data_IF_429269257857
#
_entry.id   IF_429269257857
#
_cell.length_a   1.000
_cell.length_b   1.000
_cell.length_c   1.000
_cell.angle_alpha   90.00
_cell.angle_beta   90.00
_cell.angle_gamma   90.00
#
_symmetry.space_group_name_H-M   'P 1'
#
loop_
_entity.id
_entity.type
_entity.pdbx_description
1 polymer ?
#
# COMPACT_ATOMS: atom_id res chain seq x y z
N UNK A 1 -8.33 84.69 -32.45
CA UNK A 1 -7.39 84.41 -31.52
C UNK A 1 -7.01 82.44 -31.82
N UNK A 2 -5.87 82.63 -31.72
CA UNK A 2 -4.67 81.75 -32.67
C UNK A 2 -4.27 80.80 -31.36
N UNK A 3 -3.78 79.69 -32.21
CA UNK A 3 -3.87 78.50 -32.83
C UNK A 3 -4.53 77.10 -32.73
N UNK A 4 -5.02 76.21 -33.76
CA UNK A 4 -5.61 75.12 -33.72
C UNK A 4 -4.37 73.99 -33.80
N UNK A 5 -4.94 72.97 -34.40
CA UNK A 5 -4.65 71.18 -33.45
C UNK A 5 -3.62 70.34 -34.68
N UNK A 6 -3.52 69.13 -33.94
CA UNK A 6 -3.49 67.78 -35.38
C UNK A 6 -3.00 66.95 -34.33
N UNK A 7 -4.07 65.84 -33.82
CA UNK A 7 -4.82 64.27 -34.84
C UNK A 7 -3.86 63.35 -35.41
N UNK A 8 -4.53 61.89 -34.87
CA UNK A 8 -4.41 60.56 -35.44
C UNK A 8 -3.11 59.63 -34.90
N UNK A 9 -3.79 58.93 -34.29
CA UNK A 9 -4.05 57.58 -35.06
C UNK A 9 -3.05 56.13 -34.49
N UNK A 10 -3.65 55.63 -33.84
CA UNK A 10 -3.83 54.07 -33.63
C UNK A 10 -2.58 52.79 -33.77
N UNK A 11 -2.47 52.03 -32.99
CA UNK A 11 -2.31 50.10 -32.90
C UNK A 11 -1.06 49.60 -32.78
N UNK A 12 -0.79 49.26 -31.20
CA UNK A 12 -0.43 47.45 -31.43
C UNK A 12 0.82 47.46 -31.24
N UNK A 13 1.54 45.95 -30.81
CA UNK A 13 2.96 45.73 -30.46
C UNK A 13 3.45 45.22 -31.39
N UNK A 14 4.85 45.11 -31.54
CA UNK A 14 5.99 44.64 -32.12
C UNK A 14 6.73 43.62 -30.94
N UNK A 15 6.45 41.89 -30.95
CA UNK A 15 7.34 40.89 -30.49
C UNK A 15 8.28 41.27 -31.85
N UNK A 16 10.19 41.14 -31.05
CA UNK A 16 10.89 41.06 -32.22
C UNK A 16 11.77 39.30 -32.06
N UNK A 17 10.96 38.44 -32.95
CA UNK A 17 11.57 37.41 -33.23
C UNK A 17 12.96 37.51 -34.39
N UNK A 18 13.77 37.18 -34.53
CA UNK A 18 14.24 36.73 -35.30
C UNK A 18 16.06 36.14 -35.30
N UNK A 19 16.03 34.76 -35.87
CA UNK A 19 16.72 33.99 -36.43
C UNK A 19 17.68 34.46 -37.29
N UNK A 20 18.61 33.65 -38.00
CA UNK A 20 19.98 33.25 -37.58
C UNK A 20 21.01 34.12 -38.14
N UNK A 21 22.35 33.62 -38.57
CA UNK A 21 23.35 34.27 -38.68
C UNK A 21 23.72 33.23 -40.16
N UNK A 22 24.22 34.61 -41.14
CA UNK A 22 24.79 34.07 -42.47
C UNK A 22 26.16 34.59 -42.24
N UNK A 23 26.98 34.16 -42.56
CA UNK A 23 28.74 33.65 -42.78
C UNK A 23 28.82 35.23 -44.30
N UNK A 24 30.16 35.43 -43.64
CA UNK A 24 30.80 36.55 -44.44
C UNK A 24 32.18 36.85 -43.96
N UNK A 25 33.18 36.11 -45.20
CA UNK A 25 34.94 36.21 -44.88
C UNK A 25 35.25 37.37 -44.86
N UNK A 26 36.31 38.10 -44.10
CA UNK A 26 37.27 38.31 -45.01
C UNK A 26 38.53 39.32 -43.63
N UNK A 27 39.77 38.59 -44.08
CA UNK A 27 40.93 39.22 -43.91
C UNK A 27 42.01 39.95 -42.88
N UNK A 28 42.89 39.19 -42.06
CA UNK A 28 44.07 40.09 -41.37
C UNK A 28 43.65 41.14 -40.76
N UNK A 29 44.96 41.46 -39.49
CA UNK A 29 46.48 41.16 -39.84
C UNK A 29 47.12 40.16 -38.28
N UNK A 30 47.86 39.54 -38.19
CA UNK A 30 48.69 39.02 -37.77
C UNK A 30 49.51 39.78 -36.68
N UNK A 31 49.64 39.07 -35.18
CA UNK A 31 50.88 38.68 -34.67
C UNK A 31 50.70 37.84 -33.30
N UNK A 32 50.85 37.36 -32.46
CA UNK A 32 51.26 37.08 -31.01
C UNK A 32 50.88 36.27 -29.97
N UNK A 33 51.59 34.97 -30.72
CA UNK A 33 52.40 34.05 -29.54
C UNK A 33 51.03 33.19 -28.54
N UNK A 34 51.33 31.91 -28.90
CA UNK A 34 50.91 30.87 -27.56
C UNK A 34 49.98 30.77 -27.35
N UNK A 35 48.91 29.43 -28.17
CA UNK A 35 47.78 28.79 -27.09
C UNK A 35 48.15 26.76 -27.37
N UNK A 36 48.17 26.25 -26.72
CA UNK A 36 48.21 25.21 -26.71
C UNK A 36 46.88 24.45 -27.35
N UNK A 37 47.29 23.43 -27.91
CA UNK A 37 45.47 22.43 -29.00
C UNK A 37 44.82 22.05 -28.22
N UNK A 38 43.71 22.19 -28.22
CA UNK A 38 42.48 21.03 -27.63
C UNK A 38 41.32 21.19 -28.16
N UNK A 39 41.07 21.11 -29.47
CA UNK A 39 39.91 20.91 -30.04
C UNK A 39 38.57 19.46 -30.15
N UNK A 40 37.91 19.64 -28.53
CA UNK A 40 37.04 18.88 -28.83
C UNK A 40 35.55 19.37 -27.72
N UNK A 41 34.31 19.19 -28.70
CA UNK A 41 33.29 20.18 -28.78
C UNK A 41 32.71 19.76 -27.50
N UNK A 42 31.50 20.53 -26.66
CA UNK A 42 30.43 20.64 -26.69
C UNK A 42 30.05 19.95 -25.26
N UNK A 43 29.70 20.72 -24.11
CA UNK A 43 29.20 20.78 -23.22
C UNK A 43 29.87 19.99 -22.06
N UNK A 44 30.86 20.31 -21.27
CA UNK A 44 31.10 20.27 -19.76
C UNK A 44 31.23 21.15 -19.05
N UNK A 45 29.89 21.13 -18.09
CA UNK A 45 29.74 22.09 -16.82
C UNK A 45 31.06 22.13 -15.94
N UNK A 46 31.98 22.88 -15.87
CA UNK A 46 33.15 22.97 -14.48
C UNK A 46 32.36 23.77 -13.44
N UNK A 47 31.90 22.82 -12.64
CA UNK A 47 32.13 23.05 -11.16
C UNK A 47 33.14 23.46 -10.34
N UNK A 48 33.26 24.76 -10.00
CA UNK A 48 33.96 25.19 -9.77
C UNK A 48 34.18 24.97 -8.08
N UNK A 49 34.67 23.78 -7.58
CA UNK A 49 35.16 24.24 -6.08
C UNK A 49 35.16 25.38 -5.54
N UNK A 50 34.23 25.54 -4.84
CA UNK A 50 34.57 26.78 -3.85
C UNK A 50 35.38 26.46 -2.42
N UNK A 51 37.13 27.16 -2.90
CA UNK A 51 37.87 26.62 -1.54
C UNK A 51 37.92 28.18 -0.75
N UNK A 52 37.27 28.24 0.10
CA UNK A 52 37.35 29.21 0.83
C UNK A 52 38.69 30.14 1.01
N UNK A 53 38.05 31.17 0.78
CA UNK A 53 38.72 32.95 1.19
C UNK A 53 38.09 34.32 1.00
N UNK A 54 37.85 34.81 1.84
CA UNK A 54 37.78 36.19 1.96
C UNK A 54 36.60 36.92 1.70
N UNK A 55 36.34 37.61 2.68
CA UNK A 55 34.97 38.80 2.12
C UNK A 55 35.56 39.95 1.47
N UNK A 56 35.09 39.55 -0.08
CA UNK A 56 35.02 40.72 -1.01
C UNK A 56 34.40 41.20 -2.03
N UNK A 57 33.24 41.78 -1.32
CA UNK A 57 32.37 42.09 -2.90
C UNK A 57 32.98 42.77 -3.91
N UNK A 58 33.21 42.65 -4.95
CA UNK A 58 33.64 43.06 -5.74
C UNK A 58 32.22 43.98 -6.64
N UNK A 59 32.09 45.08 -6.45
CA UNK A 59 30.93 45.56 -7.03
C UNK A 59 31.31 45.76 -8.06
N UNK A 60 31.01 45.61 -9.67
CA UNK A 60 30.75 46.62 -10.64
C UNK A 60 30.07 47.84 -10.99
N UNK A 61 30.63 48.96 -11.23
CA UNK A 61 30.58 49.98 -11.27
C UNK A 61 30.17 50.09 -12.39
N UNK A 62 28.95 50.19 -13.34
CA UNK A 62 28.70 51.00 -14.61
C UNK A 62 29.81 52.23 -14.67
N UNK A 63 30.33 52.71 -15.88
CA UNK A 63 30.86 53.65 -16.30
C UNK A 63 29.93 55.19 -15.88
N UNK A 64 29.11 54.94 -15.53
CA UNK A 64 27.90 56.42 -14.90
C UNK A 64 28.15 56.74 -13.18
N UNK A 65 29.21 55.80 -12.55
CA UNK A 65 29.34 56.07 -11.06
C UNK A 65 28.21 55.95 -10.29
N UNK A 66 26.73 55.01 -10.74
CA UNK A 66 25.76 55.15 -9.89
C UNK A 66 25.67 53.47 -9.46
N UNK A 67 25.46 53.27 -7.90
CA UNK A 67 25.35 51.82 -7.53
C UNK A 67 24.04 51.24 -8.14
N UNK A 68 24.69 50.22 -8.57
CA UNK A 68 23.39 49.24 -9.43
C UNK A 68 22.50 48.97 -8.39
N UNK A 69 21.11 48.83 -8.48
CA UNK A 69 20.42 48.09 -7.46
C UNK A 69 20.83 46.66 -7.10
N UNK A 70 20.81 46.36 -5.88
CA UNK A 70 21.10 45.14 -4.86
C UNK A 70 20.55 44.15 -5.52
N UNK A 71 21.37 42.89 -6.22
CA UNK A 71 21.04 41.69 -6.26
C UNK A 71 19.80 41.19 -5.53
N UNK A 72 18.65 41.25 -6.02
CA UNK A 72 17.45 40.73 -5.40
C UNK A 72 17.53 38.93 -4.82
N UNK A 73 18.03 39.14 -3.73
CA UNK A 73 18.34 37.90 -2.87
C UNK A 73 16.78 37.34 -2.90
N UNK A 74 16.66 36.16 -3.79
CA UNK A 74 15.34 35.43 -3.45
C UNK A 74 15.51 34.29 -2.44
N UNK A 75 15.38 35.02 -1.29
CA UNK A 75 15.20 34.64 0.21
C UNK A 75 13.79 33.86 0.57
N UNK A 76 13.02 33.58 -0.68
CA UNK A 76 11.80 33.02 -0.67
C UNK A 76 11.66 31.97 -1.04
N UNK A 77 12.20 30.85 -1.42
CA UNK A 77 12.47 29.20 -1.44
C UNK A 77 12.59 28.40 -0.33
N UNK A 78 13.43 29.06 0.11
CA UNK A 78 13.04 28.21 1.79
C UNK A 78 12.23 28.08 2.60
N UNK A 79 11.48 29.61 2.69
CA UNK A 79 10.13 29.57 3.64
C UNK A 79 9.02 29.04 2.63
N UNK A 80 8.67 28.79 1.21
CA UNK A 80 8.11 28.18 0.54
C UNK A 80 7.95 26.38 0.78
N UNK A 81 9.48 26.17 0.81
CA UNK A 81 9.43 24.42 1.03
C UNK A 81 9.31 24.15 2.52
N UNK A 82 9.76 24.91 3.51
CA UNK A 82 9.14 24.94 4.72
C UNK A 82 8.07 24.66 5.64
N UNK A 83 7.07 25.89 4.45
CA UNK A 83 5.90 25.79 4.66
C UNK A 83 5.32 24.40 4.06
N UNK A 84 5.55 24.30 2.82
CA UNK A 84 5.33 23.10 2.43
C UNK A 84 5.68 21.67 3.17
N UNK A 85 6.45 21.35 3.22
CA UNK A 85 6.80 20.68 4.67
C UNK A 85 5.93 20.56 5.87
N UNK A 86 5.40 21.64 6.15
CA UNK A 86 4.62 21.58 7.56
C UNK A 86 3.37 21.27 7.38
N UNK A 87 2.77 21.77 6.18
CA UNK A 87 1.33 21.73 5.49
C UNK A 87 1.17 19.84 5.72
N UNK A 88 2.52 19.50 4.49
CA UNK A 88 2.15 18.00 4.56
C UNK A 88 2.02 17.32 5.68
N UNK A 89 3.05 17.28 6.50
CA UNK A 89 3.12 16.54 7.60
C UNK A 89 2.06 16.86 8.11
N UNK A 90 1.37 18.21 8.62
CA UNK A 90 0.12 18.08 9.13
C UNK A 90 -1.20 17.14 8.59
N UNK A 91 -1.21 17.02 7.20
CA UNK A 91 -1.82 16.45 6.46
C UNK A 91 -1.86 15.27 6.65
N UNK A 92 -0.74 14.26 6.67
CA UNK A 92 -0.53 13.19 6.94
C UNK A 92 -0.89 12.89 8.68
N UNK A 93 -0.61 13.61 9.49
CA UNK A 93 -0.68 13.43 10.67
C UNK A 93 -2.26 13.47 10.86
N UNK A 94 -3.51 14.10 10.16
CA UNK A 94 -4.69 14.23 10.66
C UNK A 94 -5.23 13.08 9.48
N UNK A 95 -5.01 12.76 8.38
CA UNK A 95 -5.59 11.54 8.11
C UNK A 95 -4.77 10.06 8.87
N UNK A 96 -3.97 10.01 9.63
CA UNK A 96 -3.64 9.23 10.42
C UNK A 96 -4.28 9.07 11.69
N UNK A 97 -4.71 10.31 12.36
CA UNK A 97 -4.78 10.52 13.82
C UNK A 97 -6.62 9.70 12.75
N UNK A 98 -6.93 10.21 11.98
CA UNK A 98 -8.72 10.01 11.62
C UNK A 98 -8.90 7.84 11.64
N UNK A 99 -7.82 7.69 10.77
CA UNK A 99 -8.05 5.96 10.75
C UNK A 99 -7.38 5.73 12.01
N UNK A 100 -6.73 6.27 12.81
CA UNK A 100 -6.16 5.89 13.91
C UNK A 100 -7.60 5.21 15.65
N UNK A 101 -8.64 6.93 15.46
CA UNK A 101 -9.28 6.68 16.06
C UNK A 101 -10.47 5.96 15.19
N UNK A 102 -10.77 5.88 14.32
CA UNK A 102 -11.45 4.80 13.62
C UNK A 102 -11.35 3.36 14.25
N UNK A 103 -10.08 2.71 14.31
CA UNK A 103 -9.24 1.53 14.53
C UNK A 103 -9.69 1.58 16.87
N UNK A 104 -9.13 2.65 16.91
CA UNK A 104 -9.55 2.54 18.71
C UNK A 104 -11.28 2.50 18.65
N UNK A 105 -11.77 2.69 17.87
CA UNK A 105 -13.52 3.34 18.03
C UNK A 105 -13.82 1.77 18.14
N UNK A 106 -13.30 0.89 16.54
CA UNK A 106 -13.56 -0.31 16.66
C UNK A 106 -12.94 -0.99 17.51
N UNK A 107 -12.11 -1.22 18.07
CA UNK A 107 -11.66 -2.08 19.27
C UNK A 107 -12.01 -1.43 20.72
N UNK A 108 -12.50 -0.64 21.10
CA UNK A 108 -13.61 -0.11 21.89
C UNK A 108 -15.03 -0.80 21.89
N UNK A 109 -15.30 -0.70 20.98
CA UNK A 109 -16.77 -1.15 20.84
C UNK A 109 -16.56 -3.09 20.73
N UNK A 110 -15.67 -3.45 20.07
CA UNK A 110 -15.24 -4.94 20.75
C UNK A 110 -15.48 -5.13 22.06
N UNK A 111 -14.29 -4.30 22.90
CA UNK A 111 -14.13 -4.65 24.15
C UNK A 111 -15.86 -4.68 25.12
N UNK A 112 -16.51 -3.34 24.50
CA UNK A 112 -17.51 -3.52 25.34
C UNK A 112 -18.38 -4.45 24.74
N UNK A 113 -18.42 -5.32 24.13
CA UNK A 113 -19.28 -6.62 23.75
C UNK A 113 -18.70 -7.62 24.32
N UNK A 114 -17.56 -7.84 25.59
CA UNK A 114 -17.29 -8.64 25.88
C UNK A 114 -15.79 -9.47 25.36
N UNK A 115 -15.38 -8.97 23.99
CA UNK A 115 -14.14 -9.58 23.60
C UNK A 115 -12.77 -9.22 24.84
N UNK A 116 -12.37 -10.17 24.86
CA UNK A 116 -11.18 -10.78 25.77
C UNK A 116 -10.03 -11.24 25.19
N UNK A 117 -10.05 -11.65 23.53
CA UNK A 117 -9.15 -12.12 22.75
C UNK A 117 -8.22 -11.46 22.28
N UNK A 118 -6.76 -11.20 22.32
CA UNK A 118 -5.86 -10.36 21.21
C UNK A 118 -6.48 -10.58 19.48
N UNK A 119 -6.57 -11.25 19.07
CA UNK A 119 -7.16 -11.67 18.04
C UNK A 119 -8.28 -10.42 17.82
N UNK A 120 -9.68 -10.66 18.62
CA UNK A 120 -10.87 -9.20 18.68
C UNK A 120 -10.27 -8.19 18.74
N UNK A 121 -9.13 -7.57 19.36
CA UNK A 121 -8.12 -6.19 20.14
C UNK A 121 -7.43 -5.90 18.92
N UNK A 122 -6.54 -6.59 18.13
CA UNK A 122 -5.89 -6.01 17.05
C UNK A 122 -6.45 -4.69 16.26
N UNK A 123 -7.65 -4.44 16.13
CA UNK A 123 -7.70 -3.10 15.58
C UNK A 123 -7.58 -1.69 16.95
N UNK A 124 -7.95 -2.36 18.15
CA UNK A 124 -7.65 -1.39 19.22
C UNK A 124 -5.76 -1.54 19.25
N UNK A 125 -4.90 -2.35 19.20
CA UNK A 125 -3.80 -2.27 19.14
C UNK A 125 -2.86 -1.55 17.92
N UNK A 126 -3.31 -1.74 16.90
CA UNK A 126 -3.30 -1.15 15.84
C UNK A 126 -3.99 0.60 15.45
N UNK A 127 -5.07 0.63 16.08
CA UNK A 127 -4.92 2.27 16.15
C UNK A 127 -4.59 2.82 17.59
N UNK A 128 -3.89 2.40 18.65
CA UNK A 128 -2.97 2.77 19.62
C UNK A 128 -1.43 2.85 19.13
N UNK A 129 -0.98 2.07 18.15
CA UNK A 129 0.17 2.27 17.85
C UNK A 129 0.36 3.34 16.78
N UNK A 130 -0.54 3.50 15.87
CA UNK A 130 -0.68 4.77 15.14
C UNK A 130 -0.84 6.53 16.03
N UNK A 131 -1.48 5.69 16.89
CA UNK A 131 -1.42 7.45 17.44
C UNK A 131 -0.26 7.67 18.01
N UNK A 132 0.16 6.77 18.52
CA UNK A 132 1.92 6.65 19.68
C UNK A 132 2.95 6.70 18.02
N UNK A 133 2.77 6.25 17.01
CA UNK A 133 3.80 7.24 15.93
C UNK A 133 3.75 8.28 15.33
N UNK A 134 2.05 8.98 15.79
CA UNK A 134 1.78 10.10 15.32
C UNK A 134 2.44 11.06 16.19
N UNK A 135 2.24 11.09 17.46
CA UNK A 135 2.79 11.75 18.67
C UNK A 135 4.42 11.34 18.60
N UNK A 136 4.93 10.84 18.48
CA UNK A 136 6.22 10.46 18.17
C UNK A 136 7.17 11.11 17.21
N UNK A 137 6.59 11.14 15.63
CA UNK A 137 6.45 12.13 14.62
C UNK A 137 6.48 13.17 14.91
N UNK A 138 5.24 13.66 15.76
CA UNK A 138 5.08 15.36 15.95
C UNK A 138 6.75 15.75 16.86
N UNK A 139 6.60 14.72 18.07
CA UNK A 139 8.15 15.21 18.85
C UNK A 139 9.21 15.35 18.38
N UNK A 140 9.40 14.72 17.21
CA UNK A 140 10.72 14.50 16.82
C UNK A 140 10.53 15.81 15.99
N UNK A 141 9.51 16.06 15.07
CA UNK A 141 9.68 17.28 13.86
C UNK A 141 9.85 18.43 15.50
N UNK A 142 9.16 18.74 16.52
CA UNK A 142 9.44 19.86 17.60
C UNK A 142 11.08 20.07 17.94
N UNK A 143 11.58 18.87 18.08
CA UNK A 143 13.17 18.95 18.65
C UNK A 143 14.08 19.61 17.66
N UNK A 144 13.47 19.43 16.23
CA UNK A 144 14.40 20.63 15.46
C UNK A 144 16.08 20.56 15.24
N UNK A 145 16.25 19.54 15.66
CA UNK A 145 17.63 18.94 16.02
C UNK A 145 18.07 18.03 14.53
N UNK A 146 19.32 17.72 14.10
CA UNK A 146 19.72 17.02 13.33
C UNK A 146 19.70 15.67 13.80
N UNK A 147 19.95 15.11 14.90
CA UNK A 147 19.58 13.78 15.30
C UNK A 147 18.41 13.70 15.28
N UNK A 148 17.62 14.66 15.56
CA UNK A 148 16.27 14.07 15.62
C UNK A 148 15.78 14.49 13.91
N UNK A 149 16.14 15.10 13.24
CA UNK A 149 15.43 15.13 11.74
C UNK A 149 16.08 13.58 11.37
N UNK A 150 17.04 13.27 11.44
CA UNK A 150 17.50 11.81 11.05
C UNK A 150 16.58 11.18 11.71
N UNK A 151 16.19 10.48 12.42
CA UNK A 151 15.54 9.53 13.18
C UNK A 151 14.10 9.82 12.62
N UNK A 152 13.64 10.88 12.29
CA UNK A 152 12.34 11.81 11.79
C UNK A 152 12.50 10.58 10.33
N UNK A 153 13.21 11.07 9.61
CA UNK A 153 13.09 10.28 8.39
C UNK A 153 13.16 8.70 8.41
N UNK A 154 13.98 8.46 8.99
CA UNK A 154 14.06 6.97 9.20
C UNK A 154 12.81 6.00 9.58
N UNK A 155 12.03 6.78 10.90
CA UNK A 155 10.74 6.69 10.91
C UNK A 155 9.61 6.56 10.10
N UNK A 156 9.70 7.44 9.34
CA UNK A 156 8.62 7.49 7.99
C UNK A 156 8.87 7.03 6.42
N UNK A 157 10.51 6.46 6.69
CA UNK A 157 10.37 5.47 5.67
C UNK A 157 10.00 3.98 5.94
N UNK A 158 10.46 3.72 7.43
CA UNK A 158 9.75 2.27 8.18
C UNK A 158 7.99 2.83 7.66
N UNK A 159 7.87 3.58 8.42
CA UNK A 159 5.98 3.70 8.41
C UNK A 159 5.50 4.05 6.62
N UNK A 160 6.13 4.25 6.13
CA UNK A 160 5.77 4.24 4.47
C UNK A 160 6.43 3.18 4.08
N UNK A 161 7.07 2.21 4.39
CA UNK A 161 7.28 0.61 4.11
C UNK A 161 6.06 -0.42 4.39
N UNK A 162 5.85 -0.25 5.71
CA UNK A 162 4.68 -0.70 6.24
C UNK A 162 2.86 -0.17 5.75
N UNK A 163 2.83 1.22 5.48
CA UNK A 163 2.42 1.42 4.70
C UNK A 163 1.80 1.53 3.02
N UNK A 164 2.98 0.99 2.45
CA UNK A 164 3.09 0.35 1.13
C UNK A 164 2.26 -0.94 0.93
N UNK A 165 2.95 -1.86 1.99
CA UNK A 165 2.94 -3.22 2.09
C UNK A 165 1.23 -3.22 2.30
N UNK A 166 0.58 -2.62 3.09
CA UNK A 166 -0.62 -2.46 3.44
C UNK A 166 -1.21 -1.99 2.61
N UNK A 167 -1.12 -1.26 2.02
CA UNK A 167 -2.18 -0.50 0.13
C UNK A 167 -1.43 -1.93 -0.91
N UNK A 168 -0.67 -2.12 -0.69
CA UNK A 168 -0.30 -3.71 -2.15
C UNK A 168 -1.26 -4.82 -1.34
N UNK A 169 -1.67 -5.09 -0.12
CA UNK A 169 -2.24 -6.10 0.66
C UNK A 169 -3.69 -5.72 0.11
N UNK A 170 -4.27 -4.39 0.22
CA UNK A 170 -5.50 -3.87 0.14
C UNK A 170 -5.60 -4.08 -1.38
N UNK A 171 -5.27 -3.45 -2.02
CA UNK A 171 -5.68 -3.41 -3.67
C UNK A 171 -5.52 -5.15 -3.99
N UNK A 172 -4.64 -5.76 -3.68
CA UNK A 172 -5.07 -7.49 -4.10
C UNK A 172 -6.30 -7.43 -3.45
N UNK A 173 -7.16 -7.79 -2.44
CA UNK A 173 -7.62 -7.70 -1.12
C UNK A 173 -9.17 -7.49 -1.84
N UNK A 174 -9.13 -6.17 -2.61
CA UNK A 174 -10.01 -5.70 -3.52
C UNK A 174 -10.17 -6.20 -4.41
N UNK A 175 -8.83 -6.38 -5.61
CA UNK A 175 -9.16 -7.20 -6.94
C UNK A 175 -9.31 -8.70 -6.72
N UNK A 176 -9.33 -9.46 -5.60
CA UNK A 176 -10.17 -10.48 -5.20
C UNK A 176 -11.37 -10.58 -4.82
N UNK A 177 -12.25 -9.79 -4.55
CA UNK A 177 -13.08 -9.26 -4.18
C UNK A 177 -14.06 -8.65 -5.53
N UNK A 178 -13.44 -8.54 -6.78
CA UNK A 178 -13.86 -8.34 -7.81
C UNK A 178 -13.62 -9.36 -9.04
N UNK A 179 -13.36 -10.41 -8.27
CA UNK A 179 -13.11 -11.55 -9.45
C UNK A 179 -14.21 -12.03 -9.32
N UNK A 180 -14.92 -12.64 -10.45
CA UNK A 180 -15.93 -13.39 -10.96
C UNK A 180 -15.92 -14.94 -11.03
N UNK A 181 -16.22 -15.32 -10.39
CA UNK A 181 -15.54 -16.87 -10.79
C UNK A 181 -16.82 -17.38 -11.42
N UNK A 182 -16.86 -17.47 -12.90
CA UNK A 182 -17.87 -17.65 -14.29
C UNK A 182 -17.87 -19.63 -14.29
N UNK A 183 -16.80 -19.76 -13.67
CA UNK A 183 -16.33 -21.32 -14.18
C UNK A 183 -17.52 -22.10 -13.36
N UNK A 184 -17.31 -23.27 -14.09
CA UNK A 184 -18.21 -24.61 -13.49
C UNK A 184 -16.96 -25.43 -12.92
N UNK A 185 -17.37 -25.82 -11.59
CA UNK A 185 -16.67 -26.12 -10.66
C UNK A 185 -17.02 -27.82 -10.40
N UNK A 186 -16.56 -29.01 -10.53
CA UNK A 186 -16.45 -30.49 -10.04
C UNK A 186 -16.86 -30.40 -8.83
N UNK A 187 -16.10 -29.78 -7.71
CA UNK A 187 -16.14 -29.46 -6.16
C UNK A 187 -16.31 -28.23 -5.59
N UNK A 188 -17.15 -28.04 -4.83
CA UNK A 188 -17.04 -27.43 -4.28
C UNK A 188 -16.35 -27.18 -2.15
N UNK A 189 -15.52 -26.66 -1.98
CA UNK A 189 -14.65 -27.00 -0.37
C UNK A 189 -15.36 -25.50 0.15
N UNK A 190 -16.14 -25.95 1.55
CA UNK A 190 -16.49 -24.84 2.33
C UNK A 190 -15.76 -25.01 3.54
N UNK A 191 -14.50 -23.55 3.59
CA UNK A 191 -13.84 -23.96 4.97
C UNK A 191 -14.75 -23.49 6.13
N UNK A 192 -14.54 -23.85 6.78
CA UNK A 192 -14.53 -23.70 8.30
C UNK A 192 -13.91 -22.38 9.19
N UNK A 193 -14.75 -21.34 10.25
CA UNK A 193 -14.78 -20.28 10.56
C UNK A 193 -15.58 -20.36 12.00
N UNK A 194 -15.37 -21.82 12.49
CA UNK A 194 -16.28 -21.44 13.84
C UNK A 194 -17.83 -21.55 14.43
N UNK A 195 -17.84 -22.71 15.26
CA UNK A 195 -19.27 -22.61 15.87
C UNK A 195 -19.78 -21.44 16.73
N UNK A 196 -21.00 -21.36 17.38
CA UNK A 196 -21.81 -20.78 18.47
C UNK A 196 -22.54 -22.02 18.90
N UNK A 197 -22.27 -22.32 20.14
CA UNK A 197 -23.08 -23.45 21.05
C UNK A 197 -23.10 -24.16 20.29
N UNK A 198 -22.01 -24.81 19.45
CA UNK A 198 -22.46 -26.07 18.59
C UNK A 198 -23.32 -25.61 16.89
N UNK A 199 -23.60 -24.72 17.34
CA UNK A 199 -24.60 -24.00 15.85
C UNK A 199 -23.45 -23.29 14.73
N UNK A 200 -23.97 -23.31 13.95
CA UNK A 200 -23.49 -22.52 12.06
C UNK A 200 -23.73 -21.19 12.99
N UNK A 201 -22.67 -20.57 13.14
CA UNK A 201 -22.30 -19.14 13.32
C UNK A 201 -22.36 -17.82 11.85
N UNK A 202 -23.25 -16.62 11.76
CA UNK A 202 -23.82 -16.27 10.92
C UNK A 202 -22.32 -16.07 10.02
N UNK A 203 -21.20 -16.24 10.06
CA UNK A 203 -20.26 -15.79 9.13
C UNK A 203 -19.85 -17.27 8.48
N UNK A 204 -20.04 -18.04 9.33
CA UNK A 204 -19.68 -19.76 8.71
C UNK A 204 -21.26 -20.23 7.54
N UNK A 205 -22.65 -19.80 7.90
CA UNK A 205 -23.56 -19.76 7.22
C UNK A 205 -23.63 -18.79 6.38
N UNK A 206 -22.63 -17.68 6.16
CA UNK A 206 -22.78 -17.09 4.84
C UNK A 206 -21.94 -17.51 3.33
N UNK A 207 -20.85 -18.53 4.26
CA UNK A 207 -20.12 -19.40 3.45
C UNK A 207 -21.15 -20.29 2.93
N UNK A 208 -21.82 -21.00 3.97
CA UNK A 208 -22.72 -21.88 3.16
C UNK A 208 -23.51 -21.49 2.72
N UNK A 209 -24.41 -20.68 2.26
CA UNK A 209 -25.14 -20.52 1.99
C UNK A 209 -24.31 -19.77 0.18
N UNK A 210 -23.24 -19.32 -0.13
CA UNK A 210 -23.08 -19.49 -1.06
C UNK A 210 -22.45 -20.27 -1.71
N UNK A 211 -22.27 -21.54 -1.01
CA UNK A 211 -21.78 -22.98 -1.47
C UNK A 211 -23.21 -23.73 -2.11
N UNK A 212 -24.63 -23.74 -1.66
CA UNK A 212 -25.53 -23.74 -2.04
C UNK A 212 -26.39 -22.81 -3.20
N UNK A 213 -25.86 -21.71 -3.65
CA UNK A 213 -26.11 -20.84 -4.52
C UNK A 213 -25.26 -21.81 -5.43
N UNK A 214 -23.85 -21.80 -5.56
CA UNK A 214 -22.94 -22.11 -6.16
C UNK A 214 -23.09 -23.69 -6.99
N UNK A 215 -23.90 -24.56 -5.86
CA UNK A 215 -24.23 -26.08 -6.42
C UNK A 215 -25.94 -25.61 -7.00
N UNK A 216 -26.36 -24.79 -6.54
CA UNK A 216 -27.92 -24.46 -7.66
C UNK A 216 -27.42 -24.31 -8.82
N UNK A 217 -26.16 -23.27 -8.96
CA UNK A 217 -26.33 -22.75 -10.04
C UNK A 217 -24.96 -23.79 -11.44
N UNK A 218 -24.89 -24.56 -10.59
CA UNK A 218 -24.09 -25.68 -11.61
C UNK A 218 -25.57 -26.66 -11.62
N UNK A 219 -26.43 -27.16 -10.75
CA UNK A 219 -27.62 -28.20 -11.71
C UNK A 219 -28.06 -27.52 -12.52
N UNK A 220 -28.68 -25.97 -12.37
CA UNK A 220 -28.92 -25.24 -13.81
C UNK A 220 -28.58 -25.81 -14.89
N UNK A 221 -27.17 -26.00 -15.10
CA UNK A 221 -26.28 -26.70 -16.19
C UNK A 221 -25.72 -27.47 -16.59
N UNK A 222 -27.15 -28.87 -16.08
CA UNK A 222 -26.50 -30.35 -15.70
C UNK A 222 -25.12 -30.22 -14.69
N UNK A 223 -24.79 -29.82 -13.95
CA UNK A 223 -23.51 -30.19 -12.98
C UNK A 223 -23.83 -30.16 -11.73
N UNK A 224 -23.65 -31.21 -11.25
CA UNK A 224 -23.66 -31.78 -9.46
C UNK A 224 -22.45 -31.66 -8.55
N UNK A 225 -22.06 -30.57 -8.49
CA UNK A 225 -20.18 -30.30 -7.74
C UNK A 225 -20.74 -31.44 -6.15
N UNK A 226 -19.58 -32.17 -6.17
CA UNK A 226 -19.41 -32.61 -4.26
C UNK A 226 -18.99 -31.18 -3.63
N UNK A 227 -19.94 -31.42 -2.74
CA UNK A 227 -19.48 -30.27 -1.72
C UNK A 227 -18.75 -30.66 -0.61
N UNK A 228 -17.63 -30.03 0.10
CA UNK A 228 -16.89 -30.27 0.98
C UNK A 228 -16.99 -29.62 2.20
N UNK A 229 -17.57 -29.97 3.15
CA UNK A 229 -17.79 -29.52 4.60
C UNK A 229 -16.42 -29.26 5.03
N UNK A 230 -15.29 -28.81 5.02
CA UNK A 230 -14.38 -28.71 5.97
C UNK A 230 -14.17 -27.73 7.47
N UNK A 231 -13.54 -28.50 8.38
CA UNK A 231 -13.41 -27.62 9.62
C UNK A 231 -13.57 -28.84 10.53
N UNK A 232 -12.37 -28.87 11.09
CA UNK A 232 -12.33 -29.47 12.33
C UNK A 232 -12.96 -29.08 13.61
N UNK A 233 -12.92 -29.43 15.17
CA UNK A 233 -13.68 -29.31 16.43
C UNK A 233 -12.69 -28.22 16.80
N UNK A 234 -13.01 -26.98 17.49
CA UNK A 234 -12.23 -25.98 18.09
C UNK A 234 -12.40 -26.50 19.44
N UNK A 235 -11.58 -26.02 20.20
CA UNK A 235 -11.12 -26.05 21.93
C UNK A 235 -12.76 -25.59 22.55
N UNK A 236 -13.24 -25.11 22.11
CA UNK A 236 -14.50 -24.56 22.95
C UNK A 236 -15.69 -24.95 22.16
N UNK A 237 -15.80 -25.90 21.25
CA UNK A 237 -16.83 -26.51 20.57
C UNK A 237 -17.04 -28.23 20.90
N UNK A 238 -18.58 -28.52 20.97
CA UNK A 238 -18.77 -30.08 21.33
C UNK A 238 -18.90 -30.60 20.04
N UNK A 239 -18.57 -30.62 19.12
CA UNK A 239 -18.75 -31.30 17.83
C UNK A 239 -17.92 -30.63 16.78
N UNK A 240 -17.54 -31.07 15.66
CA UNK A 240 -16.38 -30.82 14.67
C UNK A 240 -17.73 -29.53 13.50
N UNK A 241 -16.89 -28.75 13.35
CA UNK A 241 -17.29 -27.77 12.29
C UNK A 241 -17.98 -28.18 11.30
N UNK A 242 -17.29 -29.16 10.74
CA UNK A 242 -17.77 -30.23 9.59
C UNK A 242 -18.56 -30.60 9.54
N UNK A 243 -19.59 -31.09 10.41
CA UNK A 243 -20.72 -31.86 10.72
C UNK A 243 -21.77 -31.08 11.01
N UNK A 244 -21.66 -29.64 11.72
CA UNK A 244 -22.97 -28.83 11.85
C UNK A 244 -23.00 -28.16 10.20
N UNK A 245 -22.07 -28.20 9.56
CA UNK A 245 -21.82 -27.78 7.93
C UNK A 245 -22.57 -28.26 7.17
N UNK A 246 -22.90 -29.58 7.56
CA UNK A 246 -22.83 -31.21 6.66
C UNK A 246 -24.13 -31.07 6.88
N UNK A 247 -25.01 -30.82 8.24
CA UNK A 247 -26.43 -30.92 8.46
C UNK A 247 -26.98 -29.95 7.60
N UNK A 248 -26.59 -28.46 7.96
CA UNK A 248 -27.07 -26.96 6.99
C UNK A 248 -26.76 -27.39 5.70
N UNK A 249 -26.01 -27.99 5.06
CA UNK A 249 -26.23 -28.28 3.83
C UNK A 249 -27.23 -28.65 3.42
N UNK A 250 -27.27 -29.93 3.79
CA UNK A 250 -28.70 -31.06 3.45
C UNK A 250 -30.06 -30.64 3.79
N UNK A 251 -29.73 -29.35 5.22
CA UNK A 251 -31.38 -28.85 5.06
C UNK A 251 -31.56 -27.44 4.33
N UNK A 252 -30.73 -27.02 3.56
CA UNK A 252 -30.93 -26.35 2.59
C UNK A 252 -30.66 -26.81 0.57
N UNK A 253 -31.04 -27.98 1.01
CA UNK A 253 -31.70 -29.15 -0.47
C UNK A 253 -30.21 -29.33 -1.45
N UNK A 254 -28.79 -29.58 -0.21
CA UNK A 254 -27.81 -30.15 -1.55
C UNK A 254 -28.14 -31.36 -1.50
N UNK A 255 -27.94 -32.54 -2.24
CA UNK A 255 -28.31 -34.47 -1.88
C UNK A 255 -27.30 -34.72 -0.84
N UNK A 256 -27.94 -35.19 0.27
CA UNK A 256 -26.38 -36.38 1.24
C UNK A 256 -25.39 -36.93 0.54
N UNK A 257 -25.40 -37.52 -0.66
CA UNK A 257 -24.58 -38.13 -1.32
C UNK A 257 -23.87 -37.18 -2.13
N UNK A 258 -23.53 -36.23 -1.87
CA UNK A 258 -22.73 -35.34 -2.94
C UNK A 258 -22.22 -34.14 -1.47
N UNK A 259 -22.36 -34.33 -0.61
CA UNK A 259 -22.01 -33.49 1.13
C UNK A 259 -20.96 -34.59 1.70
N UNK A 260 -19.76 -34.06 1.21
CA UNK A 260 -18.93 -34.47 1.66
C UNK A 260 -17.89 -33.90 3.58
N UNK A 261 -17.28 -35.11 4.29
CA UNK A 261 -16.72 -34.10 5.69
C UNK A 261 -15.48 -34.01 5.56
N UNK A 262 -14.80 -33.22 6.05
CA UNK A 262 -13.40 -33.16 6.40
C UNK A 262 -13.30 -32.37 7.97
N UNK A 263 -13.59 -33.64 9.09
CA UNK A 263 -13.88 -33.12 10.33
C UNK A 263 -11.94 -32.96 10.78
N UNK A 264 -10.90 -33.18 10.51
CA UNK A 264 -9.76 -33.15 10.88
C UNK A 264 -8.48 -31.54 10.93
N UNK A 265 -9.07 -30.94 10.18
CA UNK A 265 -8.54 -29.47 9.68
C UNK A 265 -8.41 -28.77 10.95
N UNK A 266 -7.20 -28.18 11.48
CA UNK A 266 -7.07 -27.45 12.40
C UNK A 266 -6.75 -25.89 12.11
N UNK A 267 -6.43 -26.00 10.53
CA UNK A 267 -5.91 -24.54 10.01
C UNK A 267 -6.20 -24.35 8.70
N UNK A 268 -6.29 -23.32 7.81
CA UNK A 268 -6.37 -23.43 6.68
C UNK A 268 -5.52 -23.49 5.66
N UNK A 269 -4.73 -24.47 5.85
CA UNK A 269 -3.27 -24.93 5.10
C UNK A 269 -4.30 -26.59 5.22
N UNK A 270 -4.25 -27.33 6.30
CA UNK A 270 -4.95 -28.02 6.77
C UNK A 270 -6.12 -28.77 5.85
N UNK A 271 -7.09 -27.82 6.13
CA UNK A 271 -8.30 -27.40 5.32
C UNK A 271 -8.03 -27.82 3.65
N UNK A 272 -7.22 -27.47 3.25
CA UNK A 272 -7.10 -26.96 2.08
C UNK A 272 -6.44 -28.51 1.71
N UNK A 273 -5.66 -28.62 2.02
CA UNK A 273 -4.91 -30.36 1.38
C UNK A 273 -5.43 -31.53 2.23
N UNK A 274 -6.53 -31.49 3.51
CA UNK A 274 -7.23 -32.48 3.77
C UNK A 274 -8.43 -32.50 3.06
N UNK A 275 -9.19 -31.57 2.58
CA UNK A 275 -10.47 -31.44 1.25
C UNK A 275 -9.87 -31.74 -0.03
N UNK A 276 -9.03 -31.68 -0.12
CA UNK A 276 -8.00 -32.45 -1.33
C UNK A 276 -7.72 -34.10 -1.57
N UNK A 277 -7.62 -34.21 -0.24
CA UNK A 277 -7.13 -35.53 -0.24
C UNK A 277 -9.12 -36.52 -0.35
N UNK A 278 -9.72 -36.01 0.47
CA UNK A 278 -11.47 -36.18 0.56
C UNK A 278 -11.56 -36.15 -0.96
N UNK A 279 -12.04 -35.26 -1.50
CA UNK A 279 -11.86 -35.02 -3.24
C UNK A 279 -11.42 -36.53 -3.58
N UNK A 280 -10.26 -36.59 -3.55
CA UNK A 280 -9.58 -37.61 -4.63
C UNK A 280 -9.77 -38.89 -3.97
N UNK A 281 -10.26 -39.46 -2.66
CA UNK A 281 -10.52 -40.43 -2.40
C UNK A 281 -11.90 -40.49 -3.22
N UNK A 282 -12.94 -39.92 -3.21
CA UNK A 282 -13.99 -39.80 -4.11
C UNK A 282 -14.06 -39.61 -5.26
N UNK A 283 -12.90 -40.02 -5.74
CA UNK A 283 -12.60 -39.88 -7.20
C UNK A 283 -12.68 -38.37 -8.51
N UNK A 284 -12.67 -37.64 -7.29
CA UNK A 284 -13.13 -36.17 -8.15
C UNK A 284 -11.91 -35.54 -8.48
N UNK A 285 -11.51 -34.90 -9.70
CA UNK A 285 -9.95 -34.52 -10.05
C UNK A 285 -10.20 -33.18 -10.99
N UNK A 286 -11.61 -32.60 -10.89
CA UNK A 286 -11.78 -31.47 -11.96
C UNK A 286 -10.91 -30.16 -10.71
N UNK A 287 -11.77 -29.18 -11.48
CA UNK A 287 -11.57 -27.70 -10.76
C UNK A 287 -12.20 -28.37 -9.34
N UNK A 288 -11.85 -27.33 -8.37
CA UNK A 288 -12.08 -27.12 -6.97
C UNK A 288 -12.19 -25.95 -6.84
N UNK A 289 -13.92 -24.84 -6.23
CA UNK A 289 -13.60 -24.16 -5.79
C UNK A 289 -13.94 -24.18 -4.73
N UNK A 290 -13.30 -22.87 -3.77
CA UNK A 290 -13.01 -22.95 -2.29
C UNK A 290 -13.87 -21.44 -1.99
N UNK A 291 -14.93 -21.86 -0.69
CA UNK A 291 -15.50 -20.97 -0.71
C UNK A 291 -14.97 -20.28 0.91
N UNK A 292 -15.00 -19.22 0.78
CA UNK A 292 -14.70 -18.90 2.13
C UNK A 292 -14.69 -17.21 2.27
N UNK A 293 -15.07 -16.58 3.41
CA UNK A 293 -15.35 -15.30 3.92
C UNK A 293 -14.50 -13.92 3.00
N UNK A 294 -15.05 -12.96 2.69
CA UNK A 294 -14.05 -11.74 1.62
C UNK A 294 -12.85 -11.69 1.85
N UNK A 295 -12.76 -11.20 3.60
CA UNK A 295 -11.70 -11.42 4.18
C UNK A 295 -10.74 -12.11 4.29
N UNK A 296 -10.84 -12.98 3.79
CA UNK A 296 -10.25 -14.45 3.77
C UNK A 296 -9.70 -15.04 3.02
N UNK A 297 -10.14 -14.30 1.80
CA UNK A 297 -9.81 -14.54 0.34
C UNK A 297 -8.63 -14.69 0.19
N UNK A 298 -8.16 -13.58 -0.07
CA UNK A 298 -6.35 -13.51 0.00
C UNK A 298 -5.53 -14.69 0.10
N UNK A 299 -5.48 -14.93 1.58
CA UNK A 299 -4.60 -15.79 2.58
C UNK A 299 -5.04 -16.93 1.64
N UNK A 300 -6.51 -17.55 1.55
CA UNK A 300 -6.89 -19.00 1.35
C UNK A 300 -6.17 -19.13 -0.46
N UNK A 301 -6.15 -18.14 -1.17
CA UNK A 301 -5.54 -17.84 -2.19
C UNK A 301 -4.21 -18.55 -2.60
N UNK A 302 -3.66 -17.41 -1.60
CA UNK A 302 -1.79 -17.80 -1.17
C UNK A 302 -1.57 -19.19 -0.82
N UNK A 303 -2.34 -19.26 0.15
CA UNK A 303 -1.93 -20.68 0.96
C UNK A 303 -2.26 -22.03 -0.32
N UNK A 304 -3.11 -21.84 -1.23
CA UNK A 304 -4.22 -23.00 -2.52
C UNK A 304 -2.29 -22.82 -3.19
N UNK A 305 -2.25 -21.70 -3.72
CA UNK A 305 -0.81 -21.93 -4.60
C UNK A 305 0.10 -22.18 -4.09
N UNK A 306 0.63 -22.18 -2.57
CA UNK A 306 1.67 -22.78 -2.02
C UNK A 306 2.00 -24.49 -1.45
N UNK A 307 0.67 -24.62 -1.58
CA UNK A 307 -0.14 -26.04 -1.80
C UNK A 307 -0.03 -26.69 -2.80
N UNK A 308 0.35 -25.72 -3.97
CA UNK A 308 0.35 -26.64 -5.65
C UNK A 308 -1.46 -27.11 -5.87
N UNK A 309 -2.31 -26.52 -4.92
CA UNK A 309 -3.63 -27.03 -5.26
C UNK A 309 -4.43 -26.06 -6.41
N UNK A 310 -4.63 -26.12 -7.63
CA UNK A 310 -5.63 -25.45 -8.49
C UNK A 310 -6.63 -25.41 -8.23
N UNK A 311 -6.87 -24.15 -7.16
CA UNK A 311 -8.65 -24.56 -6.30
C UNK A 311 -8.62 -22.31 -7.33
N UNK A 312 -9.54 -22.25 -7.26
CA UNK A 312 -10.23 -20.50 -7.34
C UNK A 312 -10.81 -20.35 -6.04
N UNK A 313 -10.47 -19.37 -5.45
CA UNK A 313 -11.00 -18.97 -4.14
C UNK A 313 -12.35 -17.92 -3.93
N UNK A 314 -13.29 -18.13 -3.13
CA UNK A 314 -15.01 -17.22 -3.45
C UNK A 314 -14.84 -16.64 -2.28
N UNK A 315 -15.06 -15.51 -2.27
CA UNK A 315 -15.52 -14.92 -0.97
C UNK A 315 -17.13 -15.01 -0.92
N UNK A 316 -17.28 -14.67 0.41
CA UNK A 316 -18.67 -14.89 1.02
C UNK A 316 -19.32 -13.59 1.98
N UNK A 317 -20.17 -12.84 1.73
CA UNK A 317 -20.26 -12.03 2.54
C UNK A 317 -19.85 -11.70 4.29
N UNK A 318 -18.99 -10.53 4.67
CA UNK A 318 -18.57 -10.23 5.98
C UNK A 318 -19.35 -9.27 6.56
N UNK A 319 -19.88 -9.45 7.90
CA UNK A 319 -20.17 -8.57 8.50
C UNK A 319 -19.50 -7.44 8.77
N UNK A 320 -20.07 -6.07 8.45
CA UNK A 320 -19.53 -4.92 8.45
C UNK A 320 -18.95 -4.50 9.49
N UNK A 321 -19.17 -5.18 10.77
CA UNK A 321 -18.82 -4.49 12.09
C UNK A 321 -17.41 -5.58 12.20
N UNK A 322 -17.46 -6.48 11.67
CA UNK A 322 -16.19 -7.96 12.07
C UNK A 322 -14.89 -7.60 10.99
N UNK A 323 -15.16 -6.37 10.04
CA UNK A 323 -14.47 -6.22 8.30
C UNK A 323 -12.62 -5.62 9.29
N UNK A 324 -13.10 -4.88 9.92
CA UNK A 324 -11.84 -4.09 10.72
C UNK A 324 -10.40 -4.96 11.36
N UNK A 325 -11.43 -5.54 12.00
CA UNK A 325 -9.95 -6.46 12.72
C UNK A 325 -10.12 -7.29 12.37
N UNK A 326 -11.04 -8.18 11.71
CA UNK A 326 -10.89 -9.70 10.23
C UNK A 326 -9.72 -9.20 9.40
N UNK A 327 -9.50 -7.86 8.94
CA UNK A 327 -8.97 -7.81 7.81
C UNK A 327 -7.26 -7.39 8.21
N UNK A 328 -7.07 -6.49 9.19
CA UNK A 328 -6.01 -6.14 9.86
C UNK A 328 -5.33 -7.76 10.52
N UNK A 329 -6.35 -8.06 10.69
CA UNK A 329 -5.73 -9.93 11.73
C UNK A 329 -5.39 -10.85 10.06
N UNK A 330 -5.77 -10.69 8.82
CA UNK A 330 -5.15 -11.26 7.64
C UNK A 330 -3.74 -10.44 7.13
N UNK A 331 -3.86 -9.20 7.30
CA UNK A 331 -3.01 -8.56 6.96
C UNK A 331 -1.43 -8.77 7.77
N UNK A 332 -1.60 -8.85 8.99
CA UNK A 332 -0.72 -9.35 10.03
C UNK A 332 -0.12 -10.74 9.70
N UNK A 333 -1.42 -11.91 9.55
CA UNK A 333 -0.95 -13.10 9.04
C UNK A 333 0.02 -13.23 7.72
N UNK A 334 -0.50 -12.77 6.62
CA UNK A 334 0.42 -12.17 5.86
C UNK A 334 1.84 -11.68 5.80
N UNK A 335 2.06 -10.58 6.60
CA UNK A 335 3.13 -10.21 6.90
C UNK A 335 4.05 -11.14 7.77
N UNK A 336 3.41 -12.19 8.38
CA UNK A 336 4.25 -13.22 9.05
C UNK A 336 4.61 -14.40 8.47
N UNK A 337 3.56 -14.91 6.92
CA UNK A 337 4.02 -15.58 6.04
C UNK A 337 4.81 -14.76 4.98
N UNK A 338 5.86 -14.07 5.47
CA UNK A 338 6.30 -13.62 4.73
C UNK A 338 7.69 -12.56 5.76
N UNK A 339 7.44 -13.15 6.76
CA UNK A 339 8.14 -12.36 8.26
C UNK A 339 9.91 -12.38 7.15
N UNK A 340 10.65 -13.15 6.94
CA UNK A 340 12.23 -12.62 6.49
C UNK A 340 12.20 -11.96 5.29
N UNK A 341 11.23 -11.42 4.29
CA UNK A 341 11.27 -10.23 3.22
C UNK A 341 11.02 -9.53 3.74
N UNK A 342 10.35 -9.31 5.35
CA UNK A 342 10.06 -7.65 5.44
C UNK A 342 11.32 -7.10 6.07
N UNK A 343 11.68 -8.66 7.40
CA UNK A 343 12.67 -8.22 8.12
C UNK A 343 14.10 -7.97 7.59
N UNK A 344 14.44 -7.92 6.12
CA UNK A 344 15.56 -8.27 5.08
C UNK A 344 14.92 -6.92 4.23
N UNK A 345 14.03 -6.50 4.46
CA UNK A 345 13.50 -4.81 3.68
C UNK A 345 13.78 -4.00 4.54
N UNK A 346 13.24 -4.30 6.27
CA UNK A 346 13.40 -3.57 7.26
C UNK A 346 15.06 -3.02 7.47
N UNK A 347 15.76 -4.20 7.29
CA UNK A 347 17.19 -4.09 7.62
C UNK A 347 18.09 -3.15 7.08
N UNK A 348 17.63 -3.46 5.07
CA UNK A 348 18.25 -2.58 3.95
C UNK A 348 17.93 -1.42 4.11
N UNK A 349 16.77 -0.83 4.77
CA UNK A 349 16.44 0.49 4.98
C UNK A 349 16.89 1.19 5.95
N UNK A 350 17.27 0.52 7.18
CA UNK A 350 17.87 0.18 8.31
C UNK A 350 19.63 0.78 7.76
N UNK A 351 20.31 -0.03 7.05
CA UNK A 351 21.95 -0.05 6.43
C UNK A 351 22.11 1.38 5.40
N UNK A 352 20.98 0.93 4.72
CA UNK A 352 20.90 2.39 3.56
C UNK A 352 21.10 3.78 4.23
N UNK A 353 19.87 3.72 4.87
CA UNK A 353 20.13 5.15 5.96
C UNK A 353 21.39 5.43 6.67
N UNK A 354 21.95 4.23 7.33
CA UNK A 354 22.90 4.73 8.25
C UNK A 354 24.60 4.56 7.30
N UNK A 355 24.29 4.32 6.07
CA UNK A 355 25.31 4.30 4.97
C UNK A 355 25.41 5.65 4.68
N UNK A 356 23.89 6.34 4.66
CA UNK A 356 24.06 7.90 4.28
C UNK A 356 24.56 9.03 5.01
N UNK A 357 24.09 8.51 6.44
CA UNK A 357 24.86 9.12 7.16
C UNK A 357 26.32 9.55 7.59
N UNK A 358 26.89 7.98 7.05
CA UNK A 358 28.39 8.06 7.41
C UNK A 358 28.95 8.28 6.54
N UNK A 359 28.58 8.53 5.44
CA UNK A 359 29.00 9.06 3.88
C UNK A 359 28.66 10.29 3.75
N UNK A 360 28.07 11.05 4.70
CA UNK A 360 27.72 12.56 4.71
C UNK A 360 26.43 13.53 3.27
N UNK A 361 26.32 12.48 2.84
CA UNK A 361 25.22 12.54 1.67
C UNK A 361 23.88 12.87 1.83
N UNK A 362 23.38 11.86 3.85
CA UNK A 362 22.51 13.22 4.02
C UNK A 362 22.66 14.41 5.17
N UNK A 363 21.97 15.73 5.14
CA UNK A 363 22.64 16.67 5.88
C UNK A 363 22.90 16.40 7.32
N UNK A 364 23.75 16.25 7.64
CA UNK A 364 24.71 16.40 9.39
C UNK A 364 23.73 17.45 9.92
#
# INVERSE_FOLDING_TARGET
>A
MVRTPATAGSTTPQWCFRRPWRGGTARSARRGLVSSGAFVTGRTITVGLADDMGSGWTTCTDPSGRPGPPPRTTRRPHMVAQYGRRVLLSVLAVCCALVAALLVGNGVRALRRGARSLTRLLALVAGTALLTLDALVVVLASVDTHASSAVLVLVLAVAGYVALVFLAFLGAALAYAHVRVTEQAEAVVVLGCGLVHGQVSPMLRSRLDRAVEVSRRSEATGRTPVVVASGGQGEDEDRTESDAMAEYLVDHGVPATLVLREPRSRNTRENLLFSHRVLRDAGVHGRILVVTNDYHVMRTAITARRTGLDARVLGAPTARQAVPSAFLREFAAVLVMHRWWHLAAVVAIVALWSVGLATGVLPR
#
